data_IF_886220904824
#
_entry.id   IF_886220904824
#
_cell.length_a   1.000
_cell.length_b   1.000
_cell.length_c   1.000
_cell.angle_alpha   90.00
_cell.angle_beta   90.00
_cell.angle_gamma   90.00
#
_symmetry.space_group_name_H-M   'P 1'
#
loop_
_entity.id
_entity.type
_entity.pdbx_description
1 polymer ?
#
# COMPACT_ATOMS: atom_id res chain seq x y z
N UNK A 1 -18.79 19.41 -0.42
CA UNK A 1 -18.94 18.91 0.35
C UNK A 1 -19.02 17.63 0.00
N UNK A 2 -18.09 16.38 0.23
CA UNK A 2 -17.88 14.82 -0.02
C UNK A 2 -18.81 14.38 1.12
N UNK A 3 -20.41 13.58 0.04
CA UNK A 3 -21.32 12.91 0.53
C UNK A 3 -20.47 11.87 1.67
N UNK A 4 -20.12 11.77 3.03
CA UNK A 4 -19.82 11.10 3.94
C UNK A 4 -20.56 9.88 3.72
N UNK A 5 -21.83 9.76 3.57
CA UNK A 5 -22.90 8.36 3.31
C UNK A 5 -22.54 7.25 2.35
N UNK A 6 -21.48 7.79 1.28
CA UNK A 6 -21.36 6.56 0.28
C UNK A 6 -19.33 6.40 0.77
N UNK A 7 -19.14 6.51 1.55
CA UNK A 7 -17.76 5.89 2.30
C UNK A 7 -17.81 4.25 2.68
N UNK A 8 -17.52 3.51 2.51
CA UNK A 8 -17.63 2.04 2.47
C UNK A 8 -16.17 1.77 3.04
N UNK A 9 -16.01 1.56 4.45
CA UNK A 9 -15.00 1.67 4.93
C UNK A 9 -14.80 -0.05 4.79
N UNK A 10 -13.10 -0.28 5.43
CA UNK A 10 -12.83 -2.36 5.38
C UNK A 10 -13.15 -2.41 6.65
N UNK A 11 -13.70 -4.01 7.11
CA UNK A 11 -14.30 -4.27 8.05
C UNK A 11 -13.22 -4.37 9.17
N UNK A 12 -12.27 -4.85 9.17
CA UNK A 12 -10.87 -4.90 10.38
C UNK A 12 -10.57 -3.60 10.67
N UNK A 13 -10.98 -2.34 10.22
CA UNK A 13 -10.64 -1.14 10.82
C UNK A 13 -11.52 -0.16 11.15
N UNK A 14 -12.53 -0.65 11.22
CA UNK A 14 -14.40 -0.52 11.83
C UNK A 14 -14.27 0.43 13.15
N UNK A 15 -13.34 -0.19 14.08
CA UNK A 15 -13.53 0.80 15.26
C UNK A 15 -11.86 2.21 15.38
N UNK A 16 -11.02 2.19 14.30
CA UNK A 16 -9.96 2.64 14.32
C UNK A 16 -10.55 4.15 13.32
N UNK A 17 -10.12 4.95 13.83
CA UNK A 17 -10.58 7.28 13.08
C UNK A 17 -10.20 6.20 12.12
N UNK A 18 -12.13 6.73 11.44
CA UNK A 18 -12.30 6.82 9.47
C UNK A 18 -11.83 7.75 9.29
N UNK A 19 -10.65 7.38 8.82
CA UNK A 19 -9.53 8.59 8.00
C UNK A 19 -9.75 8.77 6.63
N UNK A 20 -9.90 9.80 6.15
CA UNK A 20 -10.23 10.17 5.01
C UNK A 20 -9.43 11.17 4.74
N UNK A 21 -8.67 11.27 3.13
CA UNK A 21 -7.85 12.28 3.24
C UNK A 21 -8.13 13.58 2.38
N UNK A 22 -7.97 14.70 2.64
CA UNK A 22 -8.41 15.75 2.56
C UNK A 22 -8.16 15.74 0.94
N UNK A 23 -8.37 16.18 -0.08
CA UNK A 23 -9.09 16.64 -1.81
C UNK A 23 -7.54 17.20 -1.26
N UNK A 24 -6.90 18.45 -1.04
CA UNK A 24 -5.87 19.03 -1.22
C UNK A 24 -4.47 18.70 -0.54
N UNK A 25 -4.91 17.90 0.08
CA UNK A 25 -3.40 16.78 0.06
C UNK A 25 -3.35 16.04 -0.77
N UNK A 26 -4.69 15.19 -1.51
CA UNK A 26 -4.20 14.51 -2.49
C UNK A 26 -3.74 15.03 -3.45
N UNK A 27 -4.00 16.14 -4.52
CA UNK A 27 -3.70 17.16 -5.27
C UNK A 27 -2.31 17.60 -4.82
N UNK A 28 -1.64 17.93 -3.58
CA UNK A 28 -0.13 17.96 -3.74
C UNK A 28 0.62 17.04 -3.41
N UNK A 29 -0.02 15.77 -3.76
CA UNK A 29 0.50 14.54 -3.31
C UNK A 29 1.82 14.70 -4.29
N UNK A 30 2.84 13.69 -4.32
CA UNK A 30 3.73 12.87 -5.09
C UNK A 30 3.45 11.85 -6.18
N UNK A 31 3.25 11.37 -6.94
CA UNK A 31 3.20 10.36 -7.72
C UNK A 31 4.13 9.66 -7.83
N UNK A 32 4.28 8.44 -6.83
CA UNK A 32 5.58 7.67 -7.14
C UNK A 32 5.93 7.19 -8.36
N UNK A 33 5.04 6.53 -9.58
CA UNK A 33 5.10 5.93 -10.14
C UNK A 33 4.84 6.74 -11.11
N UNK A 34 5.92 7.73 -12.40
CA UNK A 34 5.53 8.91 -13.25
C UNK A 34 4.17 8.02 -14.46
N UNK A 35 3.84 6.84 -14.75
CA UNK A 35 3.42 6.79 -15.54
C UNK A 35 1.92 5.96 -15.06
N UNK A 36 2.02 6.18 -13.46
CA UNK A 36 0.94 5.74 -13.19
C UNK A 36 0.55 3.73 -13.73
N UNK A 37 -0.49 3.24 -12.51
CA UNK A 37 -0.17 1.80 -12.81
C UNK A 37 -1.31 1.41 -14.02
N UNK A 38 -1.77 1.77 -14.51
CA UNK A 38 -3.03 1.41 -15.22
C UNK A 38 -4.62 0.79 -14.41
N UNK A 39 -4.97 1.53 -14.09
CA UNK A 39 -6.33 1.89 -13.23
C UNK A 39 -5.82 2.33 -11.59
N UNK A 40 -4.82 2.75 -11.30
CA UNK A 40 -4.49 3.30 -9.94
C UNK A 40 -3.30 4.42 -9.79
N UNK A 41 -2.95 4.91 -8.57
CA UNK A 41 -1.74 6.00 -8.34
C UNK A 41 -1.44 5.71 -6.69
N UNK A 42 0.01 5.54 -6.08
CA UNK A 42 0.38 5.62 -5.53
C UNK A 42 1.15 7.03 -5.35
N UNK A 43 0.36 7.92 -4.45
CA UNK A 43 0.49 9.28 -4.09
C UNK A 43 1.76 9.07 -2.55
N UNK A 44 2.30 9.87 -2.42
CA UNK A 44 3.27 9.68 -1.29
C UNK A 44 2.09 11.23 -0.62
N UNK A 45 1.73 11.10 0.70
CA UNK A 45 0.85 11.91 1.02
C UNK A 45 1.97 12.35 2.56
N UNK A 46 2.95 11.65 3.22
CA UNK A 46 4.25 12.71 3.88
C UNK A 46 5.30 11.67 3.77
N UNK A 47 6.63 11.80 4.10
CA UNK A 47 7.60 10.82 4.09
C UNK A 47 7.30 9.68 4.64
N UNK A 48 6.37 9.17 5.65
CA UNK A 48 6.29 7.71 6.08
C UNK A 48 4.91 7.21 5.75
N UNK A 49 4.11 7.31 4.65
CA UNK A 49 3.12 7.37 4.29
C UNK A 49 2.23 7.79 2.69
N UNK A 50 1.86 6.51 2.27
CA UNK A 50 1.48 6.77 1.24
C UNK A 50 -0.17 6.15 0.81
N UNK A 51 -0.51 6.96 -0.34
CA UNK A 51 -2.08 6.39 -0.64
C UNK A 51 -1.78 5.79 -2.22
N UNK A 52 -2.80 4.65 -1.78
CA UNK A 52 -2.75 3.62 -3.31
C UNK A 52 -4.25 4.46 -3.47
N UNK A 53 -4.74 4.53 -4.84
CA UNK A 53 -5.74 5.20 -5.05
C UNK A 53 -6.45 4.90 -6.36
N UNK A 54 -7.46 4.56 -6.61
CA UNK A 54 -8.27 4.05 -8.05
C UNK A 54 -9.06 3.09 -8.18
N UNK A 55 -9.54 2.48 -9.46
CA UNK A 55 -10.74 2.24 -9.76
C UNK A 55 -10.54 0.58 -9.24
N UNK A 56 -9.55 0.45 -9.53
CA UNK A 56 -8.67 -0.95 -9.53
C UNK A 56 -8.39 -1.32 -8.03
N UNK A 57 -8.43 -0.86 -6.94
CA UNK A 57 -8.29 -0.60 -5.64
C UNK A 57 -9.56 -1.15 -5.22
N UNK A 58 -9.11 -2.22 -4.28
CA UNK A 58 -10.35 -3.08 -3.58
C UNK A 58 -10.17 -3.59 -1.83
N UNK A 59 -10.97 -3.21 -1.15
CA UNK A 59 -11.02 -3.46 -0.23
C UNK A 59 -10.58 -4.64 0.40
N UNK A 60 -10.56 -5.89 -0.40
CA UNK A 60 -9.76 -6.90 -0.38
C UNK A 60 -7.92 -6.93 -0.30
N UNK A 61 -7.59 -5.92 -0.68
CA UNK A 61 -6.10 -5.52 -0.72
C UNK A 61 -5.71 -5.27 0.67
N UNK A 62 -6.40 -4.29 1.57
CA UNK A 62 -6.18 -3.84 2.80
C UNK A 62 -6.49 -4.99 3.63
N UNK A 63 -7.24 -5.62 3.50
CA UNK A 63 -7.95 -7.00 4.53
C UNK A 63 -6.16 -7.88 4.39
N UNK A 64 -6.12 -7.95 3.18
CA UNK A 64 -4.92 -8.99 3.06
C UNK A 64 -3.38 -8.43 3.32
N UNK A 65 -3.32 -7.07 3.37
CA UNK A 65 -2.15 -6.64 4.16
C UNK A 65 -2.34 -6.36 5.54
N UNK A 66 -3.48 -6.83 6.48
CA UNK A 66 -3.28 -6.29 7.63
C UNK A 66 -3.34 -7.71 7.97
N UNK A 67 -3.68 -9.10 7.59
CA UNK A 67 -3.92 -10.37 7.53
C UNK A 67 -2.16 -10.33 7.30
N UNK A 68 -1.44 -9.68 6.48
CA UNK A 68 0.30 -10.10 6.36
C UNK A 68 1.02 -9.57 7.08
N UNK A 69 0.34 -8.57 7.83
CA UNK A 69 0.76 -7.92 8.73
C UNK A 69 1.08 -8.20 10.50
N UNK A 70 -0.23 -9.32 10.57
CA UNK A 70 -0.39 -9.77 11.72
C UNK A 70 0.25 -11.42 11.60
N UNK A 71 0.36 -12.04 10.07
CA UNK A 71 0.97 -13.28 10.30
C UNK A 71 2.58 -13.42 10.01
N UNK A 72 3.29 -12.13 9.11
CA UNK A 72 4.51 -12.66 8.76
C UNK A 72 5.37 -11.46 9.37
N UNK A 73 6.80 -11.70 9.34
CA UNK A 73 8.03 -11.35 9.96
C UNK A 73 8.25 -10.32 8.70
N UNK A 74 8.15 -10.45 7.30
CA UNK A 74 8.69 -9.95 6.23
C UNK A 74 7.64 -8.42 6.74
N UNK A 75 8.82 -7.31 6.05
CA UNK A 75 8.09 -5.90 6.25
C UNK A 75 7.04 -5.57 5.20
N UNK A 76 5.91 -5.18 5.86
CA UNK A 76 4.60 -5.21 4.68
C UNK A 76 3.79 -3.58 5.15
N UNK A 77 3.54 -3.08 4.59
CA UNK A 77 2.85 -1.27 4.75
C UNK A 77 1.82 -1.68 5.47
N UNK A 78 1.83 -1.62 6.97
CA UNK A 78 0.47 -1.18 7.53
C UNK A 78 -0.12 -0.21 7.28
N UNK A 79 -1.91 -0.98 6.98
CA UNK A 79 -2.78 -0.11 6.76
C UNK A 79 -3.37 0.64 8.12
N UNK A 80 -3.10 2.23 7.56
CA UNK A 80 -3.61 3.30 8.38
C UNK A 80 -4.84 3.22 8.24
N UNK A 81 -5.80 3.38 7.25
CA UNK A 81 -7.41 3.71 6.25
C UNK A 81 -7.36 3.38 5.41
N UNK A 82 -8.27 2.41 5.09
CA UNK A 82 -9.13 1.80 3.78
C UNK A 82 -10.09 2.04 3.55
N UNK A 83 -11.02 2.89 2.52
CA UNK A 83 -12.25 3.23 2.11
C UNK A 83 -12.66 2.91 0.79
N UNK A 84 -13.54 3.30 0.01
CA UNK A 84 -14.47 3.34 -1.11
C UNK A 84 -14.72 4.46 -1.11
N UNK A 85 -14.98 4.99 -2.03
CA UNK A 85 -16.19 6.49 -3.05
C UNK A 85 -16.70 5.83 -4.31
N UNK A 86 -17.93 5.29 -4.08
CA UNK A 86 -18.28 4.37 -5.38
C UNK A 86 -17.54 3.67 -5.74
N UNK A 87 -16.75 3.52 -6.94
CA UNK A 87 -15.85 2.46 -7.34
C UNK A 87 -14.54 3.06 -6.93
N UNK A 88 -14.46 3.64 -6.41
CA UNK A 88 -12.63 4.12 -6.35
C UNK A 88 -12.05 3.50 -4.84
N UNK A 89 -11.02 2.79 -4.75
CA UNK A 89 -11.05 2.36 -3.61
C UNK A 89 -9.88 3.22 -3.27
N UNK A 90 -9.28 3.39 -1.65
CA UNK A 90 -8.49 4.80 -1.15
C UNK A 90 -7.49 3.57 -0.03
N UNK A 91 -6.30 3.49 0.37
CA UNK A 91 -5.88 2.46 0.78
C UNK A 91 -4.80 3.79 1.26
N UNK A 92 -4.83 4.08 2.70
CA UNK A 92 -3.94 4.74 3.16
C UNK A 92 -2.67 3.35 4.06
N UNK A 93 -1.05 4.01 3.57
CA UNK A 93 -0.58 2.92 4.70
C UNK A 93 1.00 3.37 4.70
N UNK A 94 1.93 2.71 5.70
CA UNK A 94 3.19 3.12 5.95
C UNK A 94 3.70 2.79 4.29
N UNK A 95 4.74 3.57 4.24
CA UNK A 95 5.84 3.71 3.43
C UNK A 95 6.94 2.51 3.99
N UNK A 96 6.91 2.17 2.94
CA UNK A 96 8.85 0.95 3.11
C UNK A 96 9.41 1.47 2.74
N UNK A 97 10.33 2.05 3.27
CA UNK A 97 11.95 2.24 2.59
C UNK A 97 12.89 1.09 2.08
N UNK A 98 13.33 1.51 0.87
CA UNK A 98 13.90 0.46 0.02
C UNK A 98 14.84 1.09 -1.17
N UNK A 99 15.14 0.13 -1.94
CA UNK A 99 15.56 0.33 -3.26
C UNK A 99 14.61 -0.91 -3.88
N UNK A 100 13.59 -0.92 -4.92
CA UNK A 100 13.49 -2.08 -6.01
C UNK A 100 14.47 -2.99 -6.33
N UNK A 101 14.19 -4.27 -6.19
CA UNK A 101 14.90 -5.89 -6.27
C UNK A 101 15.65 -5.35 -7.90
N UNK A 102 14.65 -5.17 -8.90
CA UNK A 102 14.71 -4.71 -10.15
C UNK A 102 15.91 -3.79 -10.32
N UNK A 103 16.11 -2.56 -9.56
CA UNK A 103 16.94 -1.87 -9.86
C UNK A 103 18.52 -1.58 -9.14
N UNK A 104 19.06 -2.97 -8.52
CA UNK A 104 19.70 -3.64 -8.12
C UNK A 104 20.27 -4.52 -8.70
N UNK A 105 19.58 -5.88 -9.34
CA UNK A 105 19.69 -7.32 -9.52
C UNK A 105 20.67 -7.41 -10.81
N UNK A 106 21.04 -6.36 -11.35
CA UNK A 106 22.14 -6.98 -11.77
C UNK A 106 23.55 -6.50 -11.73
N UNK A 107 24.25 -5.62 -10.37
CA UNK A 107 25.06 -5.38 -9.73
C UNK A 107 24.93 -6.23 -8.54
N UNK A 108 24.05 -7.43 -8.13
CA UNK A 108 24.54 -7.95 -7.03
C UNK A 108 25.66 -8.95 -7.74
N UNK A 109 26.06 -9.59 -6.25
CA UNK A 109 26.73 -11.10 -6.45
C UNK A 109 26.45 -12.06 -6.59
N UNK A 110 26.82 -13.08 -6.65
CA UNK A 110 25.78 -14.11 -6.76
C UNK A 110 25.27 -15.03 -5.19
N UNK A 111 26.06 -14.74 -4.10
CA UNK A 111 26.53 -14.21 -2.87
C UNK A 111 24.87 -13.97 -2.60
N UNK A 112 24.76 -12.47 -3.17
CA UNK A 112 23.75 -11.63 -2.61
C UNK A 112 22.30 -12.01 -2.95
N UNK A 113 22.49 -12.56 -4.21
CA UNK A 113 21.20 -13.28 -5.11
C UNK A 113 20.68 -14.65 -4.24
N UNK A 114 22.05 -15.57 -3.69
CA UNK A 114 21.61 -16.61 -3.23
C UNK A 114 20.67 -16.46 -1.61
N UNK A 115 21.35 -15.14 -0.97
CA UNK A 115 21.06 -14.80 0.22
C UNK A 115 19.49 -14.24 0.26
N UNK A 116 18.82 -13.39 -0.97
CA UNK A 116 17.58 -12.88 -1.00
C UNK A 116 16.89 -14.20 -1.50
N UNK A 117 17.23 -15.38 -2.13
CA UNK A 117 16.69 -16.51 -3.02
C UNK A 117 16.07 -17.54 -1.06
N UNK A 118 16.92 -17.34 -0.43
CA UNK A 118 16.64 -18.21 0.74
C UNK A 118 15.77 -17.19 1.73
N UNK A 119 15.83 -16.22 2.04
CA UNK A 119 15.21 -15.42 2.35
C UNK A 119 13.22 -15.41 1.76
N UNK A 120 13.19 -15.14 0.66
CA UNK A 120 12.27 -15.20 -0.21
C UNK A 120 11.62 -16.71 -0.05
N UNK A 121 12.15 -17.89 0.28
CA UNK A 121 11.91 -18.94 -0.07
C UNK A 121 11.34 -19.24 1.88
N UNK A 122 11.83 -18.58 2.59
CA UNK A 122 11.44 -18.51 4.02
C UNK A 122 10.39 -17.52 4.28
N UNK A 123 9.77 -17.18 3.49
CA UNK A 123 8.26 -16.06 3.45
C UNK A 123 7.13 -16.70 2.79
N UNK A 124 7.22 -17.75 2.63
CA UNK A 124 6.13 -18.90 1.70
C UNK A 124 5.29 -19.15 3.17
N UNK A 125 3.98 -18.91 3.24
CA UNK A 125 3.00 -19.15 4.23
C UNK A 125 2.82 -20.47 3.97
N UNK A 126 3.22 -21.80 4.78
CA UNK A 126 2.72 -23.23 5.20
C UNK A 126 1.02 -23.11 4.58
#
# INVERSE_FOLDING_TARGET
MADLSKVMFTDSLREQDKLVIPIDQIESAMNLPPHGLGGNMILQISDTTVLKVGWRVKMAEAEALILLAAKTNVPVPKVLGAYMIGDIGFILMTKIEGKMLASCLETMSREELQAIARQLESHNLE
#
